data_IF_338198644740
#
_entry.id   IF_338198644740
#
_cell.length_a   1.000
_cell.length_b   1.000
_cell.length_c   1.000
_cell.angle_alpha   90.00
_cell.angle_beta   90.00
_cell.angle_gamma   90.00
#
_symmetry.space_group_name_H-M   'P 1'
#
loop_
_entity.id
_entity.type
_entity.pdbx_description
1 polymer ?
#
# COMPACT_ATOMS: atom_id res chain seq x y z
N UNK A 1 -13.79 -2.63 -2.86
CA UNK A 1 -12.38 -3.24 -2.52
C UNK A 1 -11.76 -2.68 -0.92
N UNK A 2 -11.21 -3.75 -0.17
CA UNK A 2 -10.80 -3.33 1.17
C UNK A 2 -9.12 -2.84 1.07
N UNK A 3 -8.36 -1.94 1.54
CA UNK A 3 -7.71 -1.31 1.48
C UNK A 3 -7.18 -1.27 2.94
N UNK A 4 -5.46 -1.70 3.25
CA UNK A 4 -5.16 -1.78 4.51
C UNK A 4 -4.16 -0.44 4.43
N UNK A 5 -4.23 0.34 5.56
CA UNK A 5 -2.95 1.30 5.27
C UNK A 5 -1.90 0.82 6.33
N UNK A 6 -1.15 1.05 6.27
CA UNK A 6 0.57 0.87 7.34
C UNK A 6 0.12 1.98 8.12
N UNK A 7 0.89 2.28 9.54
CA UNK A 7 0.72 3.44 10.36
C UNK A 7 1.75 4.56 9.39
N UNK A 8 2.49 3.84 8.90
CA UNK A 8 3.58 4.98 8.48
C UNK A 8 3.20 5.63 6.88
N UNK A 9 1.38 5.44 6.43
CA UNK A 9 0.62 5.77 5.31
C UNK A 9 0.10 6.83 5.97
N UNK A 10 0.13 8.37 5.68
CA UNK A 10 -0.33 9.85 5.98
C UNK A 10 -1.83 8.76 5.82
N UNK A 11 -2.65 9.08 6.74
CA UNK A 11 -4.31 8.76 6.54
C UNK A 11 -4.97 10.21 6.02
N UNK A 12 -4.49 11.22 5.84
CA UNK A 12 -5.32 11.99 5.01
C UNK A 12 -5.65 11.81 3.61
N UNK A 13 -4.82 10.88 2.95
CA UNK A 13 -4.88 10.16 1.43
C UNK A 13 -6.45 9.46 1.76
N UNK A 14 -6.37 9.17 2.78
CA UNK A 14 -7.16 7.94 3.08
C UNK A 14 -9.04 8.85 2.43
N UNK A 15 -8.83 10.26 2.47
CA UNK A 15 -10.06 10.66 1.77
C UNK A 15 -10.47 11.28 0.85
N UNK A 16 -9.59 10.05 -0.14
CA UNK A 16 -9.28 10.78 -1.19
C UNK A 16 -9.98 9.21 -2.16
N UNK A 17 -10.24 8.04 -1.68
CA UNK A 17 -11.04 6.99 -1.90
C UNK A 17 -12.55 6.95 -1.67
N UNK A 18 -13.27 7.47 -2.42
CA UNK A 18 -14.56 7.61 -2.10
C UNK A 18 -15.43 6.30 -2.07
N UNK A 19 -14.97 5.20 -2.93
CA UNK A 19 -15.14 3.81 -3.37
C UNK A 19 -15.02 2.57 -2.84
N UNK A 20 -13.69 2.95 -1.82
CA UNK A 20 -13.04 1.83 -1.41
C UNK A 20 -13.46 1.92 0.43
N UNK A 21 -13.24 0.54 0.83
CA UNK A 21 -12.95 0.62 2.15
C UNK A 21 -11.83 0.75 2.39
N UNK A 22 -11.39 1.60 3.51
CA UNK A 22 -9.73 1.82 3.99
C UNK A 22 -9.91 2.05 5.18
N UNK A 23 -9.18 1.02 5.82
CA UNK A 23 -8.87 0.72 6.92
C UNK A 23 -7.62 0.97 7.40
N UNK A 24 -6.81 1.40 8.90
CA UNK A 24 -5.61 1.88 9.31
C UNK A 24 -5.48 0.44 10.05
N UNK A 25 -3.88 0.24 9.91
CA UNK A 25 -2.95 -0.84 11.38
C UNK A 25 -4.04 -0.34 12.12
N UNK A 26 -3.77 0.79 13.05
CA UNK A 26 -4.24 1.26 14.12
C UNK A 26 -5.59 1.18 14.85
N UNK A 27 -6.30 1.37 13.23
CA UNK A 27 -7.84 1.36 13.37
C UNK A 27 -8.13 -0.15 14.15
N UNK A 28 -7.62 -1.24 13.39
CA UNK A 28 -7.66 -2.54 13.40
C UNK A 28 -7.12 -3.13 15.04
N UNK A 29 -6.21 -2.53 15.63
CA UNK A 29 -5.56 -2.85 16.51
C UNK A 29 -4.42 -3.81 15.92
N UNK A 30 -3.88 -3.45 15.29
CA UNK A 30 -3.03 -4.07 14.25
C UNK A 30 -1.74 -3.16 14.70
N UNK A 31 -1.54 -2.38 15.13
CA UNK A 31 -0.36 -2.08 15.18
C UNK A 31 0.98 -2.11 15.61
N UNK A 32 0.82 -3.38 16.70
CA UNK A 32 1.72 -3.49 17.12
C UNK A 32 2.60 -5.16 15.99
N UNK A 33 1.43 -5.47 15.23
CA UNK A 33 2.30 -6.81 14.23
C UNK A 33 3.31 -6.39 13.10
N UNK A 34 4.06 -7.28 13.41
CA UNK A 34 5.03 -7.22 11.96
C UNK A 34 4.47 -7.85 10.75
N UNK A 35 5.69 -6.83 9.70
CA UNK A 35 5.12 -6.88 8.86
C UNK A 35 4.87 -8.48 8.16
N UNK A 36 5.20 -9.82 8.41
CA UNK A 36 4.48 -10.88 7.75
C UNK A 36 3.12 -11.09 8.54
N UNK A 37 3.06 -10.92 9.79
CA UNK A 37 1.93 -10.77 10.49
C UNK A 37 0.91 -9.79 10.24
N UNK A 38 1.02 -8.83 9.98
CA UNK A 38 0.19 -7.87 9.38
C UNK A 38 -0.65 -8.01 7.50
N UNK A 39 0.91 -8.97 6.99
CA UNK A 39 0.22 -8.78 5.90
C UNK A 39 -0.67 -10.39 5.81
N UNK A 40 -0.45 -11.16 6.66
CA UNK A 40 -1.37 -12.54 6.72
C UNK A 40 -2.75 -11.86 7.23
N UNK A 41 -2.63 -11.52 8.56
CA UNK A 41 -4.10 -10.42 9.06
C UNK A 41 -4.65 -10.18 8.15
N UNK A 42 -4.12 -9.29 7.21
CA UNK A 42 -4.57 -8.85 6.16
C UNK A 42 -5.71 -9.28 5.06
N UNK A 43 -4.73 -10.75 5.07
CA UNK A 43 -5.41 -11.32 3.95
C UNK A 43 -6.31 -12.23 4.43
N UNK A 44 -6.07 -12.68 6.02
CA UNK A 44 -7.39 -13.36 6.55
C UNK A 44 -8.82 -12.62 6.65
N UNK A 45 -8.55 -11.78 6.58
CA UNK A 45 -9.75 -10.08 6.81
C UNK A 45 -10.23 -10.06 5.40
N UNK A 46 -9.63 -10.27 4.43
CA UNK A 46 -10.01 -10.21 2.81
C UNK A 46 -9.78 -8.53 2.37
N UNK A 47 -8.71 -8.29 2.84
CA UNK A 47 -8.12 -6.80 2.74
C UNK A 47 -7.33 -7.46 1.07
N UNK A 48 -7.31 -6.66 0.22
CA UNK A 48 -6.91 -7.33 -1.29
C UNK A 48 -5.91 -5.92 -1.77
N UNK A 49 -6.27 -4.28 -1.64
CA UNK A 49 -4.21 -3.93 -1.46
C UNK A 49 -3.86 -3.28 0.27
N UNK A 50 -2.36 -3.55 0.48
CA UNK A 50 -1.78 -3.12 1.46
C UNK A 50 -0.91 -1.75 1.02
N UNK A 51 -1.58 -0.61 1.67
CA UNK A 51 -0.38 0.37 1.24
C UNK A 51 0.31 0.76 2.17
N UNK A 52 1.85 1.03 2.16
CA UNK A 52 2.47 0.77 3.32
C UNK A 52 4.11 1.75 2.61
N UNK A 53 4.75 2.47 3.68
CA UNK A 53 5.69 3.87 3.48
C UNK A 53 7.14 2.86 3.92
N UNK A 54 7.51 1.40 4.11
CA UNK A 54 8.23 0.63 4.25
C UNK A 54 9.00 0.36 2.78
N UNK A 55 9.61 1.29 2.54
CA UNK A 55 10.26 0.56 0.91
C UNK A 55 11.29 -1.04 1.39
N UNK A 56 11.38 -1.01 2.20
CA UNK A 56 12.42 -2.61 2.50
C UNK A 56 11.56 -3.63 3.04
N UNK A 57 10.38 -3.53 2.49
CA UNK A 57 9.04 -4.68 2.76
C UNK A 57 9.49 -5.74 1.79
N UNK A 58 10.37 -5.66 0.22
CA UNK A 58 10.75 -6.75 -0.23
C UNK A 58 11.69 -7.58 0.16
N UNK A 59 12.44 -6.95 0.54
CA UNK A 59 13.85 -7.61 1.35
C UNK A 59 13.26 -8.16 2.59
N UNK A 60 12.35 -7.90 3.33
CA UNK A 60 11.97 -8.68 4.88
C UNK A 60 11.16 -9.87 4.27
N UNK A 61 10.14 -9.95 3.35
CA UNK A 61 9.49 -11.02 3.07
C UNK A 61 9.53 -11.43 1.64
N UNK A 62 8.74 -12.93 1.98
CA UNK A 62 9.11 -13.46 0.61
C UNK A 62 7.51 -13.16 -0.44
N UNK A 63 7.14 -12.29 -1.12
CA UNK A 63 5.78 -11.49 -1.57
C UNK A 63 5.06 -12.17 -2.54
N UNK A 64 5.83 -13.17 -2.83
CA UNK A 64 5.97 -14.12 -3.94
C UNK A 64 4.40 -14.89 -3.80
N UNK A 65 4.61 -15.32 -2.58
CA UNK A 65 3.58 -16.07 -2.08
C UNK A 65 2.13 -15.17 -1.67
N UNK A 66 2.14 -14.20 -1.85
CA UNK A 66 1.01 -13.28 -0.70
C UNK A 66 0.23 -13.03 -2.18
N UNK A 67 -1.43 -13.12 -1.84
CA UNK A 67 -2.14 -12.76 -2.45
C UNK A 67 -2.86 -11.17 -2.97
N UNK A 68 -2.05 -10.53 -1.80
CA UNK A 68 -2.63 -9.42 -1.33
C UNK A 68 -1.47 -8.42 -2.64
N UNK A 69 -2.49 -7.04 -2.95
CA UNK A 69 -1.33 -6.34 -3.85
C UNK A 69 -0.81 -5.70 -2.67
N UNK A 70 0.56 -4.99 -3.02
CA UNK A 70 1.25 -4.25 -1.90
C UNK A 70 2.00 -2.93 -3.21
N UNK A 71 1.60 -1.95 -2.35
CA UNK A 71 1.69 -1.04 -3.12
C UNK A 71 3.11 -0.12 -1.83
N UNK A 72 3.95 0.75 -2.20
CA UNK A 72 4.68 0.89 -1.27
C UNK A 72 4.83 2.45 -1.84
N UNK A 73 4.76 3.33 -0.86
CA UNK A 73 5.28 5.11 -1.37
C UNK A 73 6.27 5.16 -0.59
N UNK A 74 7.22 5.93 -1.29
CA UNK A 74 8.58 6.00 -0.88
C UNK A 74 8.75 7.41 -0.20
N UNK A 75 7.76 7.81 0.10
CA UNK A 75 8.01 9.02 1.34
C UNK A 75 6.60 8.74 2.08
N UNK A 76 6.91 9.12 3.57
CA UNK A 76 6.15 9.56 4.51
C UNK A 76 4.97 10.99 4.35
N UNK A 77 5.70 11.67 3.43
CA UNK A 77 6.07 13.32 3.81
C UNK A 77 4.41 13.38 2.79
N UNK A 78 3.31 13.78 3.44
CA UNK A 78 1.89 13.75 2.93
C UNK A 78 2.11 15.52 2.12
N UNK A 79 2.62 16.38 2.29
CA UNK A 79 2.90 17.25 1.08
C UNK A 79 3.28 17.15 -0.79
N UNK A 80 4.39 15.80 -0.27
CA UNK A 80 4.87 15.12 -1.56
C UNK A 80 3.43 14.82 -1.98
N UNK A 81 3.05 13.74 -1.55
CA UNK A 81 2.62 12.50 -1.63
C UNK A 81 0.89 13.24 -1.93
N UNK A 82 0.48 14.23 -1.33
CA UNK A 82 -0.80 15.44 -1.67
C UNK A 82 -0.26 15.91 -3.41
N UNK A 83 0.19 16.08 -3.79
CA UNK A 83 1.12 16.78 -5.15
C UNK A 83 0.44 15.39 -5.87
N UNK A 84 0.46 13.46 -5.72
CA UNK A 84 0.37 12.86 -6.77
C UNK A 84 -0.69 12.16 -6.35
N UNK A 85 -1.52 12.75 -5.61
CA UNK A 85 -2.82 11.85 -5.26
C UNK A 85 -3.81 11.44 -6.16
N UNK A 86 -3.97 12.11 -7.30
CA UNK A 86 -4.84 10.81 -8.08
C UNK A 86 -3.69 9.80 -8.76
N UNK A 87 -2.89 9.79 -9.28
CA UNK A 87 -1.93 8.96 -9.62
C UNK A 87 -1.86 7.68 -9.19
N UNK A 88 -1.70 8.02 -7.46
CA UNK A 88 -1.50 7.04 -6.35
C UNK A 88 -2.88 6.21 -6.24
N UNK A 89 -3.84 6.96 -6.30
CA UNK A 89 -5.53 6.74 -6.53
C UNK A 89 -5.64 5.75 -7.60
N UNK A 90 -5.29 5.70 -8.51
CA UNK A 90 -5.78 5.20 -9.69
C UNK A 90 -4.65 3.69 -9.84
N UNK A 91 -2.83 3.74 -9.07
CA UNK A 91 -2.26 3.01 -9.10
C UNK A 91 -3.35 1.97 -7.88
N UNK A 92 -3.93 2.25 -7.04
CA UNK A 92 -4.29 1.08 -5.96
C UNK A 92 -5.88 0.88 -6.40
N UNK A 93 -6.37 1.13 -7.64
CA UNK A 93 -8.04 1.10 -8.01
C UNK A 93 -7.50 -0.19 -8.91
N UNK A 94 -6.29 -0.38 -9.12
CA UNK A 94 -5.47 -0.71 -10.84
C UNK A 94 -4.81 -1.97 -10.12
N UNK A 95 -4.93 -1.90 -8.84
CA UNK A 95 -4.01 -2.87 -8.10
C UNK A 95 -4.40 -4.63 -8.43
N UNK A 96 -3.63 -5.70 -8.97
CA UNK A 96 -4.54 -6.90 -9.06
C UNK A 96 -3.32 -7.97 -8.25
N UNK A 97 -4.15 -9.01 -7.91
CA UNK A 97 -3.35 -9.69 -6.78
C UNK A 97 -2.09 -10.47 -6.92
N UNK A 98 -1.55 -10.14 -5.82
CA UNK A 98 0.24 -10.70 -6.14
C UNK A 98 0.94 -9.97 -6.83
N UNK A 99 0.70 -8.58 -6.58
CA UNK A 99 1.60 -7.25 -7.55
C UNK A 99 2.22 -6.49 -6.36
N UNK A 100 3.97 -6.38 -6.52
CA UNK A 100 4.45 -4.96 -5.75
C UNK A 100 4.82 -4.42 -6.64
N UNK A 101 4.38 -2.52 -6.11
CA UNK A 101 4.71 -1.61 -6.66
C UNK A 101 5.22 -0.66 -6.01
N UNK A 102 6.28 -0.17 -6.77
CA UNK A 102 6.91 0.90 -5.77
C UNK A 102 6.61 2.17 -6.28
N UNK A 103 6.24 3.52 -5.88
CA UNK A 103 5.77 4.48 -6.93
C UNK A 103 7.40 5.51 -5.66
N UNK A 104 8.51 5.82 -6.47
CA UNK A 104 9.87 6.09 -6.12
C UNK A 104 9.63 7.62 -6.61
N UNK A 105 9.59 7.88 -7.83
CA UNK A 105 9.50 9.36 -8.21
C UNK A 105 8.03 9.80 -9.08
N UNK A 106 7.56 11.03 -7.73
CA UNK A 106 6.37 11.78 -7.90
C UNK A 106 6.34 12.32 -8.82
N UNK A 107 7.08 12.83 -9.86
CA UNK A 107 6.89 13.33 -11.13
C UNK A 107 6.74 12.52 -12.43
N UNK A 108 7.44 11.48 -12.43
CA UNK A 108 7.53 10.93 -14.05
C UNK A 108 7.15 9.60 -13.20
N UNK A 109 6.31 9.09 -12.21
CA UNK A 109 5.97 7.78 -11.88
C UNK A 109 5.36 6.98 -12.71
N UNK A 110 4.51 7.42 -13.43
CA UNK A 110 3.41 6.81 -14.31
C UNK A 110 4.26 5.48 -15.02
N UNK A 111 5.70 5.26 -15.07
CA UNK A 111 6.17 4.65 -16.49
C UNK A 111 6.63 3.99 -15.57
N UNK A 112 7.25 4.08 -14.61
CA UNK A 112 8.65 3.52 -13.65
C UNK A 112 8.34 2.75 -12.25
N UNK A 113 7.00 3.05 -11.65
CA UNK A 113 7.29 3.36 -10.19
C UNK A 113 6.39 1.19 -10.42
N UNK A 114 5.83 0.67 -11.16
CA UNK A 114 5.29 -0.73 -11.33
C UNK A 114 6.78 -1.52 -11.41
N UNK A 115 6.83 -2.71 -10.28
CA UNK A 115 7.51 -3.76 -10.37
C UNK A 115 6.36 -4.79 -9.97
N UNK A 116 6.29 -6.37 -10.10
CA UNK A 116 5.64 -6.71 -9.97
C UNK A 116 6.66 -7.98 -8.99
N UNK A 117 5.50 -8.52 -7.73
CA UNK A 117 7.17 -9.58 -6.95
C UNK A 117 6.52 -10.76 -7.78
N UNK A 118 7.10 -11.32 -8.38
CA UNK A 118 7.12 -12.83 -8.89
C UNK A 118 7.82 -13.36 -8.77
#
# INVERSE_FOLDING_TARGET
MKVLFDQGTPVPLRTHFTSLHVSTAYELGWATLKNGELLAAAESNGFEVFVTTDTNLAYQQNLSKRKIAIVVLSTTSWPRIQKSVAAIVNVIDAATPNSYQIMIDWNSFSDRSIKHAS
#
